data_IF_405162725329
#
_entry.id   IF_405162725329
#
_cell.length_a   1.000
_cell.length_b   1.000
_cell.length_c   1.000
_cell.angle_alpha   90.00
_cell.angle_beta   90.00
_cell.angle_gamma   90.00
#
_symmetry.space_group_name_H-M   'P 1'
#
loop_
_entity.id
_entity.type
_entity.pdbx_description
1 polymer ?
#
# COMPACT_ATOMS: atom_id res chain seq x y z
N UNK A 1 -5.36 -23.30 11.71
CA UNK A 1 -6.46 -22.80 10.20
C UNK A 1 -6.04 -23.18 9.15
N UNK A 2 -6.74 -23.77 8.45
CA UNK A 2 -6.43 -24.61 7.10
C UNK A 2 -6.69 -23.44 5.82
N UNK A 3 -6.12 -23.36 4.76
CA UNK A 3 -6.49 -22.55 3.57
C UNK A 3 -7.28 -23.58 2.92
N UNK A 4 -8.12 -23.50 1.85
CA UNK A 4 -9.03 -23.60 1.17
C UNK A 4 -8.75 -23.08 -0.23
N UNK A 5 -9.98 -23.12 -0.72
CA UNK A 5 -10.10 -22.93 -2.35
C UNK A 5 -9.07 -21.09 -2.22
N UNK A 6 -8.91 -20.84 -3.71
CA UNK A 6 -8.23 -19.43 -3.87
C UNK A 6 -9.74 -18.85 -4.31
N UNK A 7 -9.79 -17.61 -3.43
CA UNK A 7 -11.04 -16.24 -3.46
C UNK A 7 -10.52 -15.30 -4.91
N UNK A 8 -9.26 -15.16 -4.90
CA UNK A 8 -9.44 -13.60 -6.00
C UNK A 8 -7.55 -14.13 -6.29
N UNK A 9 -6.89 -13.51 -7.45
CA UNK A 9 -5.71 -13.65 -7.64
C UNK A 9 -5.62 -12.22 -8.75
N UNK A 10 -4.61 -11.38 -8.18
CA UNK A 10 -4.56 -9.91 -8.43
C UNK A 10 -2.65 -9.89 -8.37
N UNK A 11 -2.72 -8.51 -9.15
CA UNK A 11 -1.12 -8.59 -9.94
C UNK A 11 0.31 -9.02 -8.98
N UNK A 12 -0.09 -8.60 -7.63
CA UNK A 12 1.24 -9.12 -6.86
C UNK A 12 0.82 -10.26 -5.95
N UNK A 13 -0.32 -10.90 -5.51
CA UNK A 13 -0.88 -11.32 -4.58
C UNK A 13 -1.91 -11.93 -4.42
N UNK A 14 -2.13 -13.29 -3.93
CA UNK A 14 -3.13 -14.59 -4.23
C UNK A 14 -3.97 -14.42 -2.63
N UNK A 15 -5.22 -14.54 -2.92
CA UNK A 15 -6.09 -14.49 -1.81
C UNK A 15 -6.84 -15.68 -1.51
N UNK A 16 -7.10 -16.24 -0.35
CA UNK A 16 -7.16 -17.65 0.07
C UNK A 16 -8.25 -17.63 0.67
N UNK A 17 -9.43 -18.74 1.24
CA UNK A 17 -10.44 -18.57 1.92
C UNK A 17 -9.92 -19.69 3.05
N UNK A 18 -10.19 -19.54 4.26
CA UNK A 18 -10.01 -20.52 5.30
C UNK A 18 -10.99 -20.96 6.01
N UNK A 19 -11.12 -21.78 6.61
CA UNK A 19 -12.02 -22.69 7.66
C UNK A 19 -12.46 -21.95 8.75
N UNK A 20 -12.38 -20.19 8.56
CA UNK A 20 -12.83 -19.67 9.47
C UNK A 20 -13.52 -18.30 8.43
N UNK A 21 -14.59 -18.11 8.30
CA UNK A 21 -15.24 -17.41 7.10
C UNK A 21 -14.76 -15.95 7.61
N UNK A 22 -14.38 -15.02 8.41
CA UNK A 22 -14.20 -13.92 9.05
C UNK A 22 -12.59 -13.78 8.83
N UNK A 23 -12.00 -14.86 7.82
CA UNK A 23 -10.09 -14.92 7.81
C UNK A 23 -9.89 -14.97 6.43
N UNK A 24 -9.18 -14.89 6.00
CA UNK A 24 -8.25 -14.42 4.77
C UNK A 24 -7.28 -14.89 5.10
N UNK A 25 -6.11 -16.01 4.10
CA UNK A 25 -4.97 -15.98 3.85
C UNK A 25 -4.78 -15.16 2.53
N UNK A 26 -3.59 -14.65 2.11
CA UNK A 26 -2.96 -13.39 1.60
C UNK A 26 -1.60 -14.11 1.24
N UNK A 27 -1.35 -14.80 -0.21
CA UNK A 27 0.00 -15.01 -0.67
C UNK A 27 0.33 -13.86 -1.09
N UNK A 28 2.08 -13.57 -0.89
CA UNK A 28 2.37 -12.54 -1.69
C UNK A 28 3.52 -13.13 -2.59
N UNK A 29 3.36 -12.40 -3.85
CA UNK A 29 3.84 -13.06 -5.42
C UNK A 29 5.22 -12.54 -5.31
N UNK A 30 6.28 -13.36 -6.50
CA UNK A 30 7.46 -12.57 -7.09
C UNK A 30 7.03 -11.63 -8.42
N UNK A 31 5.82 -11.52 -8.85
CA UNK A 31 5.73 -11.29 -9.36
C UNK A 31 5.99 -9.26 -9.44
N UNK A 32 5.91 -8.85 -10.88
CA UNK A 32 6.17 -7.25 -10.33
C UNK A 32 5.43 -6.48 -12.13
N UNK A 33 4.89 -5.90 -11.86
CA UNK A 33 4.03 -5.09 -12.30
C UNK A 33 3.77 -3.56 -13.10
N UNK A 34 4.01 -2.54 -13.92
CA UNK A 34 3.80 -1.35 -14.18
C UNK A 34 2.57 -0.73 -15.17
N UNK A 35 2.79 0.13 -15.10
CA UNK A 35 1.93 0.81 -16.67
C UNK A 35 0.77 -0.09 -16.78
N UNK A 36 -0.50 -0.45 -15.50
CA UNK A 36 -1.31 -1.57 -16.08
C UNK A 36 -1.00 -2.76 -16.52
N UNK A 37 0.02 -3.10 -16.44
CA UNK A 37 0.54 -4.67 -16.34
C UNK A 37 1.01 -4.36 -18.00
N UNK A 38 1.04 -3.85 -18.78
CA UNK A 38 2.14 -3.83 -20.10
C UNK A 38 3.71 -4.07 -19.96
N UNK A 39 3.77 -3.33 -18.40
CA UNK A 39 5.80 -4.26 -18.00
C UNK A 39 5.41 -5.54 -16.82
N UNK A 40 6.06 -6.52 -17.26
CA UNK A 40 6.23 -7.49 -16.01
C UNK A 40 6.90 -7.65 -16.20
N UNK A 41 7.65 -8.53 -14.79
CA UNK A 41 8.72 -9.27 -14.79
C UNK A 41 8.34 -10.28 -13.38
N UNK A 42 9.35 -11.40 -12.90
CA UNK A 42 9.48 -11.93 -11.50
C UNK A 42 10.72 -11.29 -10.94
N UNK A 43 10.46 -10.83 -10.00
CA UNK A 43 11.99 -10.13 -9.11
C UNK A 43 11.91 -11.40 -7.86
N UNK A 44 13.37 -11.98 -7.92
CA UNK A 44 13.32 -13.36 -6.96
C UNK A 44 12.99 -12.76 -5.71
N UNK A 45 12.16 -13.11 -4.52
CA UNK A 45 11.99 -12.97 -3.23
C UNK A 45 11.55 -11.64 -3.05
N UNK A 46 10.66 -11.19 -4.28
CA UNK A 46 9.68 -9.44 -3.49
C UNK A 46 9.09 -9.93 -2.89
N UNK A 47 8.02 -11.25 -3.21
CA UNK A 47 6.92 -11.32 -2.00
C UNK A 47 7.50 -11.81 -0.46
N UNK A 48 8.56 -12.47 -0.61
CA UNK A 48 9.11 -12.18 0.62
C UNK A 48 9.44 -10.62 1.62
N UNK A 49 9.80 -9.98 0.86
CA UNK A 49 10.19 -8.99 1.22
C UNK A 49 9.37 -8.28 1.36
N UNK A 50 8.09 -8.04 0.51
CA UNK A 50 6.74 -7.18 0.57
C UNK A 50 6.36 -7.60 2.14
N UNK A 51 5.88 -9.13 2.36
CA UNK A 51 5.56 -9.56 3.10
C UNK A 51 5.95 -9.23 4.96
N UNK A 52 7.44 -9.20 5.04
CA UNK A 52 8.24 -9.20 5.90
C UNK A 52 7.98 -7.42 6.32
N UNK A 53 8.27 -6.55 5.25
CA UNK A 53 8.38 -5.12 5.45
C UNK A 53 6.57 -4.77 5.82
N UNK A 54 5.66 -5.14 5.01
CA UNK A 54 3.97 -4.80 5.10
C UNK A 54 3.33 -5.46 6.64
N UNK A 55 4.05 -6.61 7.04
CA UNK A 55 4.08 -7.47 7.97
C UNK A 55 4.60 -6.03 9.80
N UNK A 56 6.08 -5.52 9.51
CA UNK A 56 6.31 -5.03 10.30
C UNK A 56 5.49 -3.89 10.49
N UNK A 57 5.29 -2.68 9.43
CA UNK A 57 5.02 -1.67 9.00
C UNK A 57 3.22 -1.80 9.45
N UNK A 58 2.28 -2.96 9.49
CA UNK A 58 0.74 -3.19 10.18
C UNK A 58 1.15 -3.15 11.82
N UNK A 59 2.06 -3.77 12.49
CA UNK A 59 2.16 -4.02 13.93
C UNK A 59 2.62 -2.67 14.19
N UNK A 60 3.61 -1.78 13.57
CA UNK A 60 3.82 -0.31 13.94
C UNK A 60 2.45 0.39 13.95
N UNK A 61 1.45 0.41 13.05
CA UNK A 61 0.42 1.12 12.66
C UNK A 61 -0.93 0.86 13.94
N UNK A 62 -0.72 -0.52 14.54
CA UNK A 62 -1.97 -1.25 15.46
C UNK A 62 -1.21 -0.38 16.57
N UNK A 63 0.04 -1.05 16.94
CA UNK A 63 0.64 0.12 18.01
C UNK A 63 0.49 1.39 18.27
N UNK A 64 0.05 1.75 17.02
CA UNK A 64 -0.40 3.55 17.53
C UNK A 64 -1.85 3.54 17.64
N UNK A 65 -2.63 2.35 17.29
CA UNK A 65 -4.28 2.27 17.29
C UNK A 65 -4.80 2.34 16.13
N UNK A 66 -4.12 2.31 14.79
CA UNK A 66 -4.64 2.09 13.68
C UNK A 66 -5.54 0.85 13.55
N UNK A 67 -6.76 0.62 13.00
CA UNK A 67 -7.17 -0.92 12.88
C UNK A 67 -6.60 -1.15 11.02
N UNK A 68 -6.35 -2.43 11.13
CA UNK A 68 -6.16 -2.73 10.00
C UNK A 68 -6.65 -4.31 9.82
N UNK A 69 -6.80 -5.23 9.12
CA UNK A 69 -6.96 -6.21 8.42
C UNK A 69 -5.99 -7.35 9.15
N UNK A 70 -4.58 -6.94 9.43
CA UNK A 70 -4.08 -7.56 9.28
C UNK A 70 -3.79 -8.51 11.03
N UNK A 71 -3.55 -9.98 10.72
CA UNK A 71 -3.83 -10.51 12.08
C UNK A 71 -2.41 -11.11 12.36
N UNK A 72 -1.83 -11.73 11.54
CA UNK A 72 -0.78 -12.82 12.22
C UNK A 72 0.07 -12.77 10.56
N UNK A 73 1.73 -12.99 10.68
CA UNK A 73 2.50 -13.87 9.70
C UNK A 73 2.61 -15.23 9.67
N UNK A 74 2.28 -16.32 8.94
CA UNK A 74 2.51 -17.66 8.55
C UNK A 74 3.69 -18.08 8.89
N UNK A 75 4.23 -17.51 7.73
CA UNK A 75 5.02 -17.79 6.51
C UNK A 75 5.95 -16.79 6.19
N UNK A 76 7.11 -17.07 5.30
CA UNK A 76 7.26 -15.77 4.31
C UNK A 76 7.06 -15.09 3.52
N UNK A 77 5.46 -15.78 2.86
CA UNK A 77 4.87 -15.66 2.28
C UNK A 77 3.76 -14.96 2.66
N UNK A 78 2.61 -15.35 3.59
CA UNK A 78 1.70 -15.32 3.81
C UNK A 78 1.26 -14.54 5.17
N UNK A 79 0.34 -14.10 4.99
CA UNK A 79 -0.28 -13.70 6.36
C UNK A 79 -1.76 -13.73 6.05
N UNK A 80 -2.03 -13.91 7.72
CA UNK A 80 -3.81 -14.26 8.35
C UNK A 80 -4.21 -12.47 8.29
N UNK A 81 -5.48 -12.15 8.02
CA UNK A 81 -5.96 -11.44 7.60
C UNK A 81 -7.14 -11.32 8.18
N UNK A 82 -8.25 -10.38 8.44
CA UNK A 82 -9.48 -10.35 8.28
C UNK A 82 -10.27 -10.45 7.30
N UNK A 83 -11.31 -11.16 7.01
CA UNK A 83 -12.00 -11.04 5.62
C UNK A 83 -12.72 -9.81 5.50
N UNK A 84 -12.27 -8.96 4.67
CA UNK A 84 -12.53 -7.53 4.35
C UNK A 84 -13.74 -7.43 2.60
N UNK A 85 -14.65 -7.16 2.18
CA UNK A 85 -15.40 -6.23 1.33
C UNK A 85 -14.15 -5.39 1.34
N UNK A 86 -13.49 -5.20 0.14
CA UNK A 86 -12.64 -4.34 -0.35
C UNK A 86 -13.48 -2.91 -0.63
N UNK A 87 -13.26 -1.73 -0.38
CA UNK A 87 -14.04 -0.38 -0.79
C UNK A 87 -13.27 0.42 -2.13
N UNK A 88 -14.05 -0.05 -3.22
CA UNK A 88 -13.40 -0.02 -4.66
C UNK A 88 -13.07 1.52 -4.56
N UNK A 89 -11.70 1.66 -3.48
CA UNK A 89 -11.25 3.47 -3.55
C UNK A 89 -9.56 2.74 -3.61
N UNK A 90 -8.72 3.53 -4.15
CA UNK A 90 -7.20 3.27 -4.18
C UNK A 90 -7.03 4.98 -3.59
N UNK A 91 -6.68 5.24 -1.97
CA UNK A 91 -6.35 6.28 -1.53
C UNK A 91 -4.93 6.74 -1.79
N UNK A 92 -4.81 7.93 -2.34
CA UNK A 92 -3.13 8.24 -1.99
C UNK A 92 -3.33 9.58 -1.40
N UNK A 93 -1.89 9.57 -0.49
CA UNK A 93 -1.36 10.63 -0.03
C UNK A 93 0.02 10.83 -0.57
N UNK A 94 0.02 12.15 -0.67
CA UNK A 94 1.03 13.17 -1.18
C UNK A 94 2.09 14.08 -0.56
N UNK A 95 3.09 13.79 0.11
CA UNK A 95 3.54 14.42 0.85
C UNK A 95 4.58 15.24 -0.03
N UNK A 96 5.38 14.59 -1.37
CA UNK A 96 5.73 15.39 -2.02
C UNK A 96 5.32 15.17 -3.80
N UNK A 97 5.24 16.46 -4.43
CA UNK A 97 4.76 15.80 -5.79
C UNK A 97 5.91 15.07 -6.53
N UNK A 98 5.35 14.18 -7.00
CA UNK A 98 6.22 12.54 -7.74
C UNK A 98 4.89 12.46 -8.98
N UNK A 99 5.54 11.43 -9.73
CA UNK A 99 5.17 10.54 -10.63
C UNK A 99 4.13 11.26 -11.30
N UNK A 100 2.72 10.28 -11.40
CA UNK A 100 1.85 10.65 -12.36
C UNK A 100 1.10 12.24 -11.78
N UNK A 101 1.79 12.82 -10.73
CA UNK A 101 1.48 14.29 -10.51
C UNK A 101 2.02 15.24 -10.84
N UNK A 102 2.86 14.77 -10.60
CA UNK A 102 4.38 15.79 -11.17
C UNK A 102 3.69 15.57 -12.85
N UNK A 103 3.43 15.05 -13.75
CA UNK A 103 2.92 14.86 -15.27
C UNK A 103 1.52 15.77 -15.06
N UNK A 104 0.54 14.78 -14.49
CA UNK A 104 -0.38 15.62 -15.10
C UNK A 104 -0.85 17.46 -14.84
N UNK A 105 0.27 17.23 -13.68
CA UNK A 105 0.29 18.96 -13.43
C UNK A 105 1.56 20.13 -14.33
N UNK A 106 2.01 19.41 -14.44
CA UNK A 106 3.36 19.87 -15.35
C UNK A 106 4.24 20.65 -14.36
N UNK A 107 4.50 19.81 -13.19
CA UNK A 107 4.88 20.47 -12.02
C UNK A 107 6.43 19.48 -11.58
N UNK A 108 7.47 20.20 -11.76
CA UNK A 108 8.62 19.57 -11.20
C UNK A 108 8.85 18.35 -10.32
N UNK A 109 8.93 17.60 -10.67
CA UNK A 109 9.36 15.99 -9.19
C UNK A 109 10.37 16.48 -8.40
N UNK A 110 9.37 16.07 -7.15
CA UNK A 110 10.11 16.82 -5.74
C UNK A 110 10.19 17.84 -5.61
N UNK A 111 9.30 18.77 -5.80
CA UNK A 111 8.50 20.12 -5.15
C UNK A 111 7.34 19.11 -4.04
N UNK A 112 8.04 20.12 -3.05
CA UNK A 112 7.35 20.46 -1.87
C UNK A 112 6.07 21.05 -2.38
N UNK A 113 4.48 20.43 -1.65
CA UNK A 113 3.32 20.97 -1.91
C UNK A 113 3.23 22.43 -0.76
N UNK A 114 2.51 23.16 -0.48
CA UNK A 114 1.96 23.87 0.48
C UNK A 114 1.53 22.71 1.67
N UNK A 115 0.51 21.81 1.57
CA UNK A 115 0.19 21.03 2.14
C UNK A 115 0.08 19.63 1.53
N UNK A 116 -0.13 18.43 2.52
CA UNK A 116 -0.79 17.22 2.39
C UNK A 116 -1.90 17.27 1.13
N UNK A 117 -1.51 16.35 -0.01
CA UNK A 117 -2.36 16.24 -1.07
C UNK A 117 -2.77 14.64 -1.27
N UNK A 118 -4.54 14.95 -0.80
CA UNK A 118 -5.44 13.46 -1.08
C UNK A 118 -5.79 13.51 -2.62
N UNK A 119 -5.14 12.24 -2.88
CA UNK A 119 -5.94 11.87 -4.25
C UNK A 119 -6.90 10.34 -3.47
N UNK A 120 -8.08 10.30 -4.80
CA UNK A 120 -8.84 8.77 -4.63
C UNK A 120 -8.96 8.38 -5.92
N UNK A 121 -8.53 7.00 -6.23
CA UNK A 121 -8.81 6.70 -7.51
C UNK A 121 -10.01 5.65 -7.56
N UNK A 122 -10.85 5.34 -8.38
CA UNK A 122 -11.61 4.19 -8.57
C UNK A 122 -11.20 3.23 -9.31
N UNK A 123 -10.73 2.27 -7.82
CA UNK A 123 -10.21 0.99 -7.97
C UNK A 123 -10.96 0.33 -9.24
N UNK A 124 -10.40 0.00 -10.36
CA UNK A 124 -11.13 -0.83 -11.74
C UNK A 124 -10.24 -0.62 -12.34
N UNK A 125 -9.23 -1.52 -12.36
CA UNK A 125 -8.18 -2.09 -13.15
C UNK A 125 -8.75 -1.82 -14.95
N UNK A 126 -9.65 -1.90 -15.23
CA UNK A 126 -10.15 -2.14 -17.14
C UNK A 126 -10.13 -0.76 -17.48
N UNK A 127 -10.35 0.49 -16.31
CA UNK A 127 -10.46 1.58 -16.25
C UNK A 127 -9.43 2.46 -16.61
N UNK A 128 -8.43 1.52 -15.81
CA UNK A 128 -6.56 2.07 -15.55
C UNK A 128 -7.25 2.86 -14.21
N UNK A 129 -7.71 2.94 -13.18
CA UNK A 129 -7.94 3.53 -12.29
C UNK A 129 -8.31 4.69 -12.10
N UNK A 130 -9.02 5.30 -12.56
CA UNK A 130 -9.10 6.42 -12.94
C UNK A 130 -9.10 7.41 -11.83
N UNK A 131 -8.76 8.90 -11.78
CA UNK A 131 -8.78 9.67 -10.43
C UNK A 131 -9.96 9.96 -10.74
N UNK A 132 -11.35 9.94 -9.35
CA UNK A 132 -11.97 10.77 -9.18
C UNK A 132 -12.35 11.46 -7.78
N UNK A 133 -13.64 12.32 -7.67
CA UNK A 133 -13.45 13.19 -6.33
C UNK A 133 -14.62 12.33 -5.49
N UNK A 134 -14.81 13.18 -4.35
CA UNK A 134 -15.65 12.51 -3.70
C UNK A 134 -17.12 12.48 -3.70
N UNK A 135 -17.65 13.53 -4.58
CA UNK A 135 -19.03 13.04 -5.15
C UNK A 135 -19.09 12.00 -6.19
N UNK A 136 -18.23 11.82 -7.05
CA UNK A 136 -18.28 10.50 -7.86
C UNK A 136 -17.64 8.66 -6.96
N UNK A 137 -17.31 9.06 -5.90
CA UNK A 137 -17.13 7.98 -4.88
C UNK A 137 -18.38 7.45 -4.66
N UNK A 138 -19.33 9.09 -4.07
CA UNK A 138 -20.47 8.40 -3.30
C UNK A 138 -21.58 8.19 -4.28
N UNK A 139 -21.88 9.16 -5.79
CA UNK A 139 -22.74 8.68 -6.97
C UNK A 139 -22.42 7.51 -7.21
N UNK A 140 -20.90 6.92 -7.34
CA UNK A 140 -20.78 5.10 -7.82
C UNK A 140 -20.96 4.22 -6.12
N UNK A 141 -21.73 4.75 -5.56
CA UNK A 141 -22.30 3.90 -4.08
C UNK A 141 -20.79 3.21 -3.88
N UNK A 142 -19.76 3.80 -4.45
CA UNK A 142 -18.33 2.77 -3.56
C UNK A 142 -18.24 3.05 -1.70
N UNK A 143 -18.73 4.39 -1.36
CA UNK A 143 -18.72 5.02 -0.31
C UNK A 143 -19.80 5.62 0.39
N UNK A 144 -19.97 6.25 1.51
CA UNK A 144 -21.01 7.48 1.56
C UNK A 144 -20.31 8.29 2.15
N UNK A 145 -20.48 9.82 2.94
CA UNK A 145 -19.45 10.99 3.06
C UNK A 145 -19.00 10.65 4.47
N UNK A 146 -19.56 9.84 5.10
CA UNK A 146 -19.30 10.05 6.25
C UNK A 146 -18.46 9.08 5.90
N UNK A 147 -18.71 7.80 5.65
CA UNK A 147 -17.14 6.82 5.60
C UNK A 147 -15.86 7.36 4.42
N UNK A 148 -16.15 8.55 4.00
CA UNK A 148 -14.68 9.55 3.28
C UNK A 148 -14.38 9.97 4.50
N UNK A 149 -14.90 10.93 5.21
CA UNK A 149 -14.71 11.51 6.45
C UNK A 149 -13.79 9.99 7.47
N UNK A 150 -13.99 9.40 7.84
CA UNK A 150 -13.46 8.63 8.11
C UNK A 150 -12.55 7.84 7.53
N UNK A 151 -12.23 7.72 6.30
CA UNK A 151 -11.21 7.57 5.59
C UNK A 151 -10.02 8.51 5.29
N UNK A 152 -10.74 9.77 5.13
CA UNK A 152 -10.00 10.61 5.75
C UNK A 152 -9.30 10.76 6.68
N UNK A 153 -9.66 10.90 7.43
CA UNK A 153 -9.07 11.04 9.26
C UNK A 153 -8.13 10.02 9.40
N UNK A 154 -8.55 8.40 9.07
CA UNK A 154 -7.61 7.51 9.20
C UNK A 154 -6.36 7.60 8.44
N UNK A 155 -6.47 7.81 7.35
CA UNK A 155 -5.26 8.40 6.15
C UNK A 155 -4.08 9.53 6.72
N UNK A 156 -4.85 10.20 7.10
CA UNK A 156 -4.12 11.41 7.54
C UNK A 156 -2.88 10.97 9.22
N UNK A 157 -3.86 10.68 10.16
CA UNK A 157 -3.54 9.24 10.93
C UNK A 157 -2.19 8.28 10.45
N UNK A 158 -2.61 7.39 9.12
CA UNK A 158 -1.55 6.89 8.83
C UNK A 158 -0.30 7.47 8.45
N UNK A 159 -0.80 8.39 7.68
CA UNK A 159 0.59 9.49 7.28
C UNK A 159 1.35 9.85 8.50
N UNK A 160 1.08 10.32 9.11
CA UNK A 160 1.51 10.88 10.25
C UNK A 160 2.60 10.03 10.69
N UNK A 161 1.93 8.34 11.13
CA UNK A 161 2.77 7.92 11.81
C UNK A 161 3.71 7.23 10.66
N UNK A 162 3.62 6.78 9.38
CA UNK A 162 5.04 6.47 8.60
C UNK A 162 5.69 7.33 8.31
N UNK A 163 5.28 8.86 8.18
CA UNK A 163 6.23 9.83 7.90
C UNK A 163 7.63 9.44 9.20
N UNK A 164 6.68 9.45 10.03
CA UNK A 164 8.21 9.78 11.38
C UNK A 164 8.62 8.29 11.01
N UNK A 165 7.99 7.34 11.16
CA UNK A 165 8.74 5.77 11.12
C UNK A 165 9.78 5.57 9.91
N UNK A 166 9.46 6.28 8.99
CA UNK A 166 10.39 6.49 7.48
C UNK A 166 11.59 7.45 8.41
N UNK A 167 11.04 8.44 8.43
CA UNK A 167 12.20 9.39 8.83
C UNK A 167 13.80 9.02 9.83
N UNK A 168 12.96 8.26 10.55
CA UNK A 168 13.94 7.35 11.30
C UNK A 168 14.88 6.57 10.82
N UNK A 169 14.18 5.91 9.61
CA UNK A 169 15.10 5.37 8.65
C UNK A 169 15.71 5.93 7.51
N UNK A 170 16.00 7.07 7.92
CA UNK A 170 16.70 8.57 6.87
C UNK A 170 15.83 8.24 5.56
N UNK A 171 14.64 7.65 5.54
CA UNK A 171 13.58 8.04 4.28
C UNK A 171 12.69 9.07 4.34
N UNK A 172 12.58 9.62 3.17
CA UNK A 172 11.35 10.45 2.75
C UNK A 172 10.52 9.49 2.39
N UNK A 173 9.25 9.64 2.62
CA UNK A 173 7.67 9.00 2.82
C UNK A 173 7.07 10.21 1.23
N UNK A 174 7.58 9.81 -0.14
CA UNK A 174 7.45 10.65 -1.18
C UNK A 174 6.25 11.15 -1.15
N UNK A 175 5.34 9.48 -1.33
CA UNK A 175 3.76 9.02 -1.80
C UNK A 175 3.08 8.09 -1.55
N UNK A 176 2.13 7.20 -1.14
CA UNK A 176 1.80 6.32 -1.05
C UNK A 176 0.22 6.21 -0.94
N UNK A 177 -0.10 4.71 -1.60
CA UNK A 177 -1.71 4.00 -2.03
C UNK A 177 -1.86 2.99 -0.87
N UNK A 178 -2.95 3.60 -0.42
CA UNK A 178 -3.38 2.53 0.40
C UNK A 178 -5.01 2.26 -0.16
N UNK A 179 -5.37 1.13 0.63
CA UNK A 179 -6.74 0.39 0.25
C UNK A 179 -7.24 0.36 1.65
N UNK A 180 -8.80 0.26 1.58
CA UNK A 180 -9.75 -0.13 2.79
C UNK A 180 -10.70 -1.11 2.53
N UNK A 181 -10.79 -1.72 3.37
CA UNK A 181 -12.04 -2.38 3.73
C UNK A 181 -13.18 -2.81 4.73
N UNK A 182 -14.36 -2.94 4.31
CA UNK A 182 -15.01 -3.49 5.50
C UNK A 182 -15.41 -4.60 6.00
N UNK A 183 -15.16 -5.13 7.52
CA UNK A 183 -15.55 -6.16 7.98
C UNK A 183 -17.00 -6.60 8.03
N UNK A 184 -16.79 -7.75 7.96
CA UNK A 184 -18.82 -8.11 8.54
C UNK A 184 -19.72 -7.22 9.26
N UNK A 185 -19.13 -6.90 10.32
CA UNK A 185 -19.58 -6.03 11.42
C UNK A 185 -19.81 -4.33 10.56
N UNK A 186 -19.20 -4.35 9.56
CA UNK A 186 -19.61 -2.83 9.23
C UNK A 186 -17.91 -1.96 9.52
N UNK A 187 -17.26 -2.36 10.41
CA UNK A 187 -16.57 -1.82 10.72
C UNK A 187 -14.97 -1.65 9.51
N UNK A 188 -14.43 0.12 8.92
CA UNK A 188 -13.70 0.08 7.83
C UNK A 188 -12.14 0.27 8.52
N UNK A 189 -11.42 -0.59 8.13
CA UNK A 189 -9.97 -1.02 8.31
C UNK A 189 -8.90 -0.81 7.47
N UNK A 190 -8.30 -0.44 7.59
CA UNK A 190 -6.78 -0.46 6.74
C UNK A 190 -6.58 -1.83 5.96
N UNK A 191 -6.54 -2.05 4.69
CA UNK A 191 -6.64 -3.46 4.37
C UNK A 191 -5.41 -3.48 3.23
N UNK A 192 -4.82 -4.09 2.50
CA UNK A 192 -4.70 -4.28 1.20
C UNK A 192 -2.76 -4.40 1.58
N UNK A 193 -1.72 -3.60 1.42
CA UNK A 193 -0.15 -3.55 2.05
C UNK A 193 -0.15 -2.52 2.02
N UNK A 194 1.20 -2.14 2.59
CA UNK A 194 1.49 -1.14 2.84
C UNK A 194 3.70 -1.58 2.38
N UNK A 195 4.13 -1.28 1.51
CA UNK A 195 5.41 -1.60 1.33
C UNK A 195 6.37 -0.75 -0.02
N UNK A 196 7.27 -1.02 -0.38
CA UNK A 196 7.82 -0.65 -1.58
C UNK A 196 7.12 -0.46 -2.48
N UNK A 197 5.68 -1.49 -3.07
CA UNK A 197 5.24 -1.34 -4.09
C UNK A 197 4.06 -0.40 -4.28
N UNK A 198 3.25 -0.32 -3.08
CA UNK A 198 2.61 1.16 -2.73
C UNK A 198 3.43 2.26 -2.00
N UNK A 199 4.51 2.73 -1.61
CA UNK A 199 5.13 3.83 -1.29
C UNK A 199 6.06 4.16 -2.57
N UNK A 200 6.18 5.41 -2.52
CA UNK A 200 8.14 5.76 -2.90
C UNK A 200 8.28 6.32 -1.50
N UNK A 201 9.48 5.66 -1.89
CA UNK A 201 10.49 6.12 -0.84
C UNK A 201 12.35 6.14 -1.20
N UNK A 202 12.64 7.88 -0.95
CA UNK A 202 13.39 8.17 -1.77
C UNK A 202 14.39 8.35 -0.10
N UNK A 203 15.57 8.46 -0.29
CA UNK A 203 16.98 7.96 0.73
C UNK A 203 17.00 9.43 1.15
N UNK A 204 17.04 9.46 2.18
CA UNK A 204 17.03 11.54 2.50
C UNK A 204 18.30 11.95 2.32
N UNK A 205 19.54 11.11 2.25
CA UNK A 205 20.88 11.72 1.88
C UNK A 205 21.37 11.78 0.49
N UNK A 206 21.14 10.64 -0.32
CA UNK A 206 21.00 10.34 -1.59
C UNK A 206 19.98 10.38 -2.73
N UNK A 207 18.71 10.64 -2.25
CA UNK A 207 17.80 11.10 -3.00
C UNK A 207 17.81 9.76 -4.04
N UNK A 208 18.13 8.52 -3.73
CA UNK A 208 17.83 7.17 -4.51
C UNK A 208 16.82 7.09 -4.15
N UNK A 209 16.03 6.04 -5.17
CA UNK A 209 14.81 5.59 -4.99
C UNK A 209 14.90 4.07 -4.44
N UNK A 210 14.13 3.88 -3.08
CA UNK A 210 13.67 2.61 -2.56
C UNK A 210 12.49 2.17 -2.41
N UNK A 211 12.20 2.18 -3.42
CA UNK A 211 10.99 1.64 -3.54
C UNK A 211 10.72 1.47 -5.50
N UNK A 212 9.63 0.85 -6.00
CA UNK A 212 9.02 0.24 -7.14
C UNK A 212 9.14 1.32 -8.27
N UNK A 213 9.89 2.45 -8.34
CA UNK A 213 10.29 3.16 -9.30
C UNK A 213 11.20 2.64 -9.69
N UNK A 214 12.35 1.90 -9.05
CA UNK A 214 13.79 1.32 -9.52
C UNK A 214 13.01 0.52 -10.68
N UNK A 215 12.12 -0.49 -10.59
CA UNK A 215 11.44 -1.04 -11.72
C UNK A 215 10.96 -0.31 -12.48
N UNK A 216 9.88 0.60 -12.70
CA UNK A 216 8.86 1.40 -13.58
C UNK A 216 9.70 1.88 -14.54
N UNK A 217 11.01 3.04 -13.92
CA UNK A 217 11.77 3.99 -14.73
C UNK A 217 13.31 2.85 -15.13
N UNK A 218 13.45 1.62 -14.99
CA UNK A 218 14.40 0.79 -15.36
C UNK A 218 15.73 1.02 -14.75
N UNK A 219 15.92 1.14 -13.23
CA UNK A 219 17.12 1.56 -12.54
C UNK A 219 17.91 0.64 -12.16
N UNK A 220 17.34 -0.41 -12.11
CA UNK A 220 18.10 -1.63 -11.59
C UNK A 220 18.38 -2.10 -10.31
N UNK A 221 18.35 -2.98 -9.85
CA UNK A 221 18.52 -3.05 -7.83
C UNK A 221 17.19 -3.20 -7.08
N UNK A 222 16.44 -3.75 -7.95
CA UNK A 222 15.23 -3.46 -7.34
C UNK A 222 14.88 -4.29 -5.80
N UNK A 223 15.30 -5.57 -5.75
CA UNK A 223 15.49 -6.54 -4.94
C UNK A 223 16.38 -5.75 -3.77
N UNK A 224 17.50 -5.25 -3.84
CA UNK A 224 18.20 -4.85 -2.80
C UNK A 224 17.76 -3.39 -2.59
N UNK A 225 17.35 -2.62 -3.45
CA UNK A 225 16.44 -1.54 -2.71
C UNK A 225 15.32 -1.94 -1.60
N UNK A 226 14.39 -2.96 -1.79
CA UNK A 226 13.43 -3.90 -1.28
C UNK A 226 14.06 -4.12 0.49
N UNK A 227 15.43 -5.08 0.06
CA UNK A 227 16.39 -5.58 0.96
C UNK A 227 16.76 -4.63 2.13
N UNK A 228 17.19 -3.26 1.89
CA UNK A 228 17.94 -1.77 2.32
C UNK A 228 16.49 -2.04 3.02
N UNK A 229 15.54 -1.00 2.47
CA UNK A 229 14.27 -1.22 3.28
C UNK A 229 13.72 -1.64 4.51
N UNK A 230 13.87 -3.49 4.36
CA UNK A 230 13.66 -4.15 5.45
C UNK A 230 14.54 -4.23 5.92
N UNK A 231 16.15 -3.94 6.10
CA UNK A 231 17.12 -3.85 6.74
C UNK A 231 17.07 -2.63 7.68
N UNK A 232 16.48 -1.62 7.29
CA UNK A 232 16.23 -0.38 7.82
C UNK A 232 15.40 -0.32 8.80
N UNK A 233 14.16 -1.09 8.82
CA UNK A 233 13.31 -0.88 9.21
C UNK A 233 13.09 -1.86 10.72
N UNK A 234 13.13 -3.09 10.43
CA UNK A 234 14.12 -3.83 11.25
C UNK A 234 14.86 -2.96 12.45
N UNK A 235 15.73 -2.26 12.24
CA UNK A 235 16.93 -1.86 13.15
C UNK A 235 15.76 -1.04 14.22
N UNK A 236 14.58 -0.58 13.85
CA UNK A 236 13.79 0.73 13.95
C UNK A 236 12.54 0.04 14.83
N UNK A 237 12.10 -1.11 14.65
CA UNK A 237 11.44 -1.65 15.20
C UNK A 237 10.91 -2.76 15.46
N UNK A 238 12.69 -3.76 15.55
CA UNK A 238 12.45 -5.28 15.97
C UNK A 238 12.97 -5.15 16.87
#
# INVERSE_FOLDING_TARGET
MKQLEMLYEGKAKQVFRTDDPDKIIIHYKDAATAFNNIKKATIENKGVLNNAISTLIFKELQKSGVKTHYIETINDRDQVCRRVTIIPLEVIVRNVIAGSMAQRLGIEEGTQPSNVIYDICYKKDELGDPLINDHHAVALGAVTYEELELIYAMTSRINEILRNLFAKMNINLVDFKIEFGRTSDGEIVLADEVSPDTCRLWDMTTNEKLDKDRFRRDLGKVREAYEEILARLQKIVG
#
